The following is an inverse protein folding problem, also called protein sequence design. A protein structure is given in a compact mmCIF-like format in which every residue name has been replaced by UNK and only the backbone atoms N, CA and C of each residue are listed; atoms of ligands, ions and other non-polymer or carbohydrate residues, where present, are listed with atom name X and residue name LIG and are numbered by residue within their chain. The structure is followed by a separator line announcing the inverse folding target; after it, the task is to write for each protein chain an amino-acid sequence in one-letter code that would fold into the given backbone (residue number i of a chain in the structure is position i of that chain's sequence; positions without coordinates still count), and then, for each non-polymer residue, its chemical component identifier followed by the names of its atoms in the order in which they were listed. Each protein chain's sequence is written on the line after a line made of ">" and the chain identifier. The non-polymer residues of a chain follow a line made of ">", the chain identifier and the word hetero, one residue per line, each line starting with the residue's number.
data_IF_447709833458
#
_entry.id   IF_447709833458
#
_cell.length_a   1.000
_cell.length_b   1.000
_cell.length_c   1.000
_cell.angle_alpha   90.00
_cell.angle_beta   90.00
_cell.angle_gamma   90.00
#
_symmetry.space_group_name_H-M   'P 1'
#
loop_
_entity.id
_entity.type
_entity.pdbx_description
1 polymer ?
#
# COMPACT_ATOMS: atom_id res chain seq x y z
N UNK A 1 -9.78 22.20 -18.96
CA UNK A 1 -9.26 20.42 -18.83
C UNK A 1 -9.15 19.65 -17.53
N UNK A 2 -10.11 19.20 -16.96
CA UNK A 2 -9.43 18.81 -15.44
C UNK A 2 -8.46 17.33 -16.33
N UNK A 3 -7.27 17.34 -15.29
CA UNK A 3 -5.97 16.23 -15.28
C UNK A 3 -6.88 14.92 -15.55
N UNK A 4 -7.22 13.99 -16.51
CA UNK A 4 -7.25 12.92 -16.89
C UNK A 4 -6.86 11.72 -15.93
N UNK A 5 -7.40 10.67 -15.34
CA UNK A 5 -6.74 9.99 -14.13
C UNK A 5 -5.32 9.61 -14.96
N UNK A 6 -4.89 9.38 -16.41
CA UNK A 6 -3.87 8.99 -16.70
C UNK A 6 -2.53 9.45 -16.43
N UNK A 7 -2.60 11.05 -16.08
CA UNK A 7 -2.08 12.24 -15.87
C UNK A 7 -1.26 11.77 -14.38
N UNK A 8 -2.40 11.79 -13.86
CA UNK A 8 -1.60 11.88 -12.48
C UNK A 8 -1.06 10.40 -12.29
N UNK A 9 -0.91 9.40 -12.82
CA UNK A 9 0.08 8.63 -12.88
C UNK A 9 1.23 8.59 -13.13
N UNK A 10 1.49 9.50 -14.07
CA UNK A 10 2.77 9.90 -14.46
C UNK A 10 3.84 10.95 -13.40
N UNK A 11 3.42 10.96 -12.25
CA UNK A 11 4.02 12.13 -11.45
C UNK A 11 4.98 11.43 -10.41
N UNK A 12 4.67 10.16 -10.45
CA UNK A 12 5.02 9.67 -8.94
C UNK A 12 6.80 8.81 -9.53
N UNK A 13 7.02 9.22 -10.53
CA UNK A 13 8.14 8.68 -10.81
C UNK A 13 9.46 9.81 -10.08
N UNK A 14 10.08 9.60 -9.50
CA UNK A 14 11.49 9.98 -8.78
C UNK A 14 12.10 8.54 -8.99
N UNK A 15 11.47 7.45 -8.50
CA UNK A 15 12.31 5.92 -7.96
C UNK A 15 12.05 5.05 -8.64
N UNK A 16 11.04 5.10 -9.68
CA UNK A 16 10.77 4.51 -10.47
C UNK A 16 10.92 4.34 -11.88
N UNK A 17 11.55 3.65 -12.86
CA UNK A 17 12.08 4.00 -13.78
C UNK A 17 10.23 4.57 -15.23
N UNK A 18 10.06 5.21 -15.28
CA UNK A 18 8.67 5.69 -16.05
C UNK A 18 8.21 4.27 -17.59
N UNK A 19 8.72 3.04 -17.06
CA UNK A 19 7.50 2.14 -17.94
C UNK A 19 7.00 0.89 -17.14
N UNK A 20 7.71 1.33 -15.51
CA UNK A 20 7.35 0.35 -14.48
C UNK A 20 5.59 1.11 -14.08
N UNK A 21 4.72 -0.13 -14.36
CA UNK A 21 3.41 0.15 -13.72
C UNK A 21 3.23 -0.10 -13.04
N UNK A 22 2.77 0.83 -11.88
CA UNK A 22 2.62 0.53 -10.45
C UNK A 22 1.27 0.30 -9.97
N UNK A 23 0.78 -0.34 -8.79
CA UNK A 23 -0.14 0.01 -8.02
C UNK A 23 -0.29 0.92 -6.98
N UNK A 24 -0.52 2.30 -7.10
CA UNK A 24 -0.50 2.80 -6.00
C UNK A 24 -0.99 2.86 -4.67
N UNK A 25 -0.50 2.90 -3.74
CA UNK A 25 -1.50 2.80 -1.89
C UNK A 25 -0.93 4.50 -1.38
N UNK A 26 -2.34 5.31 -1.62
CA UNK A 26 -2.38 6.63 -1.56
C UNK A 26 -3.45 6.85 -0.19
N UNK A 27 -2.66 7.47 0.88
CA UNK A 27 -3.85 7.84 2.22
C UNK A 27 -4.11 9.67 1.56
N UNK A 28 -5.65 9.97 2.11
CA UNK A 28 -5.94 10.62 1.62
C UNK A 28 -5.72 11.57 3.10
N UNK A 29 -5.36 11.12 4.32
CA UNK A 29 -4.79 11.99 4.94
C UNK A 29 -4.24 10.81 5.79
N UNK A 30 -3.15 11.93 7.13
CA UNK A 30 -2.02 11.44 8.00
C UNK A 30 -3.37 10.54 8.73
N UNK A 31 -4.31 10.87 9.24
CA UNK A 31 -4.94 10.11 10.06
C UNK A 31 -5.50 8.97 9.24
N UNK A 32 -5.61 8.92 8.06
CA UNK A 32 -5.82 7.08 7.63
C UNK A 32 -4.75 6.50 7.92
N UNK A 33 -3.22 7.11 7.53
CA UNK A 33 -2.19 6.57 7.74
C UNK A 33 -1.80 5.99 8.76
N UNK A 34 -2.31 6.76 10.04
CA UNK A 34 -2.15 6.32 11.14
C UNK A 34 -3.05 5.39 11.59
N UNK A 35 -4.35 5.28 10.86
CA UNK A 35 -5.47 4.02 11.35
C UNK A 35 -5.11 3.05 11.08
N UNK A 36 -4.14 2.74 9.77
CA UNK A 36 -3.41 1.20 9.23
C UNK A 36 -2.28 1.25 10.25
N UNK A 37 -1.36 2.13 10.88
CA UNK A 37 -0.06 2.42 11.31
C UNK A 37 -0.43 1.72 12.55
N UNK A 38 -1.64 2.00 12.91
CA UNK A 38 -1.98 1.85 14.77
C UNK A 38 -2.39 0.52 14.72
N UNK A 39 -2.87 -0.38 13.76
CA UNK A 39 -3.15 -1.53 13.63
C UNK A 39 -1.69 -2.99 13.88
N UNK A 40 -0.66 -2.26 13.60
CA UNK A 40 0.74 -2.68 14.13
C UNK A 40 0.83 -3.67 12.34
N UNK A 41 -0.02 -3.36 11.13
CA UNK A 41 0.51 -4.12 9.78
C UNK A 41 1.22 -3.42 9.40
N UNK A 42 1.97 -2.12 9.00
CA UNK A 42 3.43 -1.87 8.80
C UNK A 42 4.34 -2.65 9.38
N UNK A 43 4.56 -2.82 10.53
CA UNK A 43 5.59 -3.41 11.25
C UNK A 43 6.03 -4.64 11.01
N UNK A 44 4.64 -5.78 10.68
CA UNK A 44 4.40 -6.84 10.81
C UNK A 44 4.78 -7.14 8.98
N UNK A 45 4.55 -5.81 8.06
CA UNK A 45 5.24 -6.17 6.97
C UNK A 45 6.20 -5.99 6.72
N UNK A 46 6.99 -4.99 7.13
CA UNK A 46 8.73 -4.94 7.00
C UNK A 46 9.17 -6.03 7.90
N UNK A 47 8.77 -6.26 8.94
CA UNK A 47 9.47 -7.46 9.87
C UNK A 47 9.58 -8.55 8.52
N UNK A 48 8.30 -8.87 7.63
CA UNK A 48 9.05 -9.99 6.64
C UNK A 48 8.97 -9.77 5.03
N UNK A 49 9.07 -8.45 5.09
CA UNK A 49 9.67 -7.92 3.69
C UNK A 49 11.34 -7.45 3.65
N UNK A 50 11.32 -7.20 4.62
CA UNK A 50 12.50 -6.12 5.03
C UNK A 50 12.67 -4.54 4.33
N UNK A 51 11.45 -4.49 4.06
CA UNK A 51 11.04 -2.93 3.83
C UNK A 51 10.56 -1.89 5.20
N UNK A 52 11.16 -0.68 4.16
CA UNK A 52 10.69 0.37 5.58
C UNK A 52 9.71 1.44 5.38
N UNK A 53 8.29 0.62 5.25
CA UNK A 53 7.00 1.12 5.18
C UNK A 53 7.12 2.31 6.25
N UNK A 54 7.26 3.51 6.66
CA UNK A 54 6.92 4.50 7.90
C UNK A 54 6.13 5.97 7.18
N UNK A 55 6.30 6.73 8.15
CA UNK A 55 5.80 8.39 7.75
C UNK A 55 6.40 9.07 7.20
N UNK A 56 8.27 8.93 6.90
CA UNK A 56 8.92 9.81 6.12
C UNK A 56 9.34 9.71 5.02
N UNK A 57 9.73 8.30 4.11
CA UNK A 57 9.72 7.93 3.14
C UNK A 57 8.56 6.84 2.07
N UNK A 58 8.85 7.31 0.69
CA UNK A 58 8.06 6.93 -0.16
C UNK A 58 8.59 5.45 -0.28
N UNK A 59 7.69 3.95 -0.43
CA UNK A 59 8.68 2.52 -0.57
C UNK A 59 7.36 1.81 -1.44
N UNK A 60 8.75 1.37 -2.09
CA UNK A 60 8.05 0.44 -3.05
C UNK A 60 8.56 -1.52 -2.50
N UNK A 61 6.71 -1.98 -2.87
CA UNK A 61 6.76 -3.35 -2.86
C UNK A 61 7.45 -4.39 -3.95
N UNK A 62 7.86 -4.65 -4.28
CA UNK A 62 8.14 -5.23 -5.18
C UNK A 62 6.79 -6.41 -5.63
N UNK A 63 6.78 -6.25 -6.95
CA UNK A 63 5.62 -7.77 -7.22
C UNK A 63 5.83 -8.92 -6.48
N UNK A 64 7.20 -9.59 -6.45
CA UNK A 64 7.22 -11.05 -5.78
C UNK A 64 6.78 -10.95 -4.33
N UNK A 65 7.01 -9.67 -3.43
CA UNK A 65 6.44 -9.59 -1.89
C UNK A 65 4.78 -8.98 -1.91
N UNK A 66 4.37 -8.66 -3.16
CA UNK A 66 2.56 -8.17 -2.75
C UNK A 66 2.05 -9.24 -2.37
N UNK A 67 2.04 -10.80 -2.73
CA UNK A 67 1.35 -11.84 -1.88
C UNK A 67 1.76 -11.54 -0.58
N UNK A 68 2.80 -11.85 0.11
CA UNK A 68 2.93 -11.42 1.59
C UNK A 68 2.51 -10.22 2.20
N UNK A 69 2.50 -9.40 2.02
CA UNK A 69 2.16 -8.36 1.90
C UNK A 69 0.27 -8.70 2.37
N UNK A 70 0.07 -8.72 1.05
CA UNK A 70 -1.72 -8.93 1.14
C UNK A 70 -2.12 -10.62 2.25
N UNK A 71 -1.09 -10.98 2.07
CA UNK A 71 -1.50 -12.22 3.37
C UNK A 71 -1.59 -11.75 4.95
N UNK A 72 -0.56 -10.48 4.92
CA UNK A 72 -0.23 -10.26 6.41
C UNK A 72 -1.61 -9.11 6.67
N UNK A 73 -2.15 -8.19 5.60
CA UNK A 73 -3.07 -7.38 5.54
C UNK A 73 -4.43 -8.02 6.23
N UNK A 74 -4.50 -9.36 5.64
CA UNK A 74 -5.64 -10.09 5.56
C UNK A 74 -5.91 -10.45 7.15
N UNK A 75 -4.48 -11.05 7.48
CA UNK A 75 -3.75 -11.75 8.75
C UNK A 75 -4.49 -10.67 9.82
N UNK A 76 -3.96 -9.72 9.73
CA UNK A 76 -4.23 -8.27 10.44
C UNK A 76 -5.59 -7.82 10.92
N UNK A 77 -6.35 -8.03 9.50
CA UNK A 77 -8.10 -8.00 9.69
C UNK A 77 -8.64 -8.89 10.20
N UNK A 78 -7.88 -10.37 10.33
CA UNK A 78 -9.03 -11.32 11.24
C UNK A 78 -8.42 -11.76 12.58
N UNK A 79 -7.39 -10.66 12.45
CA UNK A 79 -7.05 -10.86 14.23
C UNK A 79 -6.73 -9.80 15.17
N UNK A 80 -7.06 -8.75 14.50
CA UNK A 80 -7.22 -7.00 15.22
C UNK A 80 -8.88 -7.09 14.96
N UNK A 81 -9.11 -6.56 16.63
CA UNK A 81 -10.29 -5.94 16.81
C UNK A 81 -9.91 -4.15 16.01
N UNK A 82 -10.26 -4.12 14.88
CA UNK A 82 -10.53 -3.21 14.29
C UNK A 82 -11.62 -2.09 14.84
N UNK A 83 -11.24 -0.34 14.67
CA UNK A 83 -12.49 0.69 14.31
C UNK A 83 -12.67 0.27 13.04
N UNK A 84 -13.90 0.87 12.54
CA UNK A 84 -14.54 1.04 11.26
C UNK A 84 -13.12 1.74 10.49
N UNK A 85 -12.26 2.70 10.79
CA UNK A 85 -11.45 3.59 9.83
C UNK A 85 -10.73 2.61 9.05
N UNK A 86 -9.92 2.27 10.67
CA UNK A 86 -8.71 0.85 10.65
C UNK A 86 -9.46 -0.80 9.64
N UNK A 87 -10.69 -0.56 9.66
CA UNK A 87 -11.04 -1.66 8.69
C UNK A 87 -11.24 -1.56 6.89
N UNK A 88 -12.05 -0.18 7.33
CA UNK A 88 -11.89 0.22 5.85
C UNK A 88 -10.59 -0.02 5.04
N UNK A 89 -9.48 0.75 5.63
CA UNK A 89 -8.53 0.91 5.35
C UNK A 89 -7.52 0.17 4.83
N UNK A 90 -7.86 -1.44 5.73
CA UNK A 90 -7.26 -2.41 5.87
C UNK A 90 -7.39 -3.37 4.33
N UNK A 91 -9.36 -3.12 4.05
CA UNK A 91 -9.77 -3.54 3.26
C UNK A 91 -9.44 -2.88 1.83
N UNK A 92 -9.40 -1.77 2.09
CA UNK A 92 -8.44 -1.19 0.37
C UNK A 92 -7.30 -1.66 -0.16
N UNK A 93 -6.76 -1.60 0.80
CA UNK A 93 -5.46 -1.98 0.95
C UNK A 93 -5.13 -3.89 0.64
N UNK A 94 -5.66 -4.66 1.07
CA UNK A 94 -6.05 -5.93 0.85
C UNK A 94 -6.50 -6.16 -0.89
N UNK A 95 -7.44 -5.18 -0.92
CA UNK A 95 -7.84 -4.84 -2.51
C UNK A 95 -6.77 -4.73 -3.58
N UNK A 96 -6.24 -3.08 -3.14
CA UNK A 96 -4.66 -2.96 -4.12
C UNK A 96 -4.00 -4.04 -4.38
N UNK A 97 -3.40 -4.92 -3.02
CA UNK A 97 -2.57 -6.18 -2.71
C UNK A 97 -2.90 -6.85 -3.69
N UNK A 98 -4.37 -7.33 -3.85
CA UNK A 98 -5.44 -8.77 -4.87
C UNK A 98 -5.01 -8.19 -6.17
N UNK A 99 -5.48 -6.76 -6.90
CA UNK A 99 -5.40 -6.17 -7.96
C UNK A 99 -3.90 -6.10 -8.23
N UNK A 100 -2.89 -5.64 -7.35
CA UNK A 100 -1.29 -5.56 -7.93
C UNK A 100 -0.61 -7.15 -8.25
N UNK A 101 -1.38 -8.06 -7.14
CA UNK A 101 -0.61 -9.43 -7.69
C UNK A 101 -1.22 -9.94 -8.73
N UNK A 102 -2.62 -9.50 -9.63
CA UNK A 102 -3.07 -10.26 -10.38
C UNK A 102 -2.56 -9.47 -11.85
N UNK A 103 -1.85 -8.55 -11.55
CA UNK A 103 -1.76 -7.81 -12.76
C UNK A 103 0.38 -8.12 -13.06
N UNK A 104 0.48 -8.69 -11.97
CA UNK A 104 2.30 -8.87 -11.49
C UNK A 104 2.61 -7.17 -11.51
N UNK A 105 2.56 -6.28 -10.84
CA UNK A 105 2.94 -5.11 -10.86
C UNK A 105 3.04 -5.04 -8.80
N UNK A 106 3.99 -4.29 -9.01
CA UNK A 106 4.55 -3.64 -7.75
C UNK A 106 3.59 -2.73 -6.82
N UNK A 107 3.50 -2.58 -5.59
CA UNK A 107 2.94 -1.85 -5.14
C UNK A 107 4.02 -0.21 -4.52
N UNK A 108 3.12 0.79 -4.53
CA UNK A 108 3.88 1.94 -4.18
C UNK A 108 3.01 2.85 -3.23
N UNK A 109 3.68 2.69 -2.58
CA UNK A 109 2.92 3.77 -0.74
C UNK A 109 3.52 4.89 -0.85
N UNK A 110 1.94 5.90 -1.20
CA UNK A 110 2.46 7.09 -1.08
C UNK A 110 2.05 7.68 0.63
N UNK A 111 3.51 8.18 1.02
CA UNK A 111 2.79 8.62 2.39
C UNK A 111 3.19 10.53 2.65
#
# INVERSE_FOLDING_TARGET
>A
MPLDDSAKHSLLCGDVSESTRVESVEFASNAEFYAAWNTGVFRAINAETGLMIDDFENEVVPAQLVSVVGRIVKSTMESVDLDDDSWEILQKLADLCATAKNSDMPLFFVL
#
